data_IF_452083986539
#
_entry.id   IF_452083986539
#
_cell.length_a   1.000
_cell.length_b   1.000
_cell.length_c   1.000
_cell.angle_alpha   90.00
_cell.angle_beta   90.00
_cell.angle_gamma   90.00
#
_symmetry.space_group_name_H-M   'P 1'
#
loop_
_entity.id
_entity.type
_entity.pdbx_description
1 polymer ?
#
# COMPACT_ATOMS: atom_id res chain seq x y z
N UNK A 1 13.53 -0.25 25.60
CA UNK A 1 12.98 -1.44 24.60
C UNK A 1 14.54 -1.83 23.72
N UNK A 2 15.28 -3.09 23.29
CA UNK A 2 16.21 -3.52 22.77
C UNK A 2 15.91 -3.88 21.34
N UNK A 3 16.95 -2.87 20.41
CA UNK A 3 17.33 -2.83 18.82
C UNK A 3 18.08 -4.16 18.73
N UNK A 4 17.48 -4.99 17.87
CA UNK A 4 18.02 -5.51 16.98
C UNK A 4 18.73 -5.20 15.34
N UNK A 5 19.68 -4.91 15.04
CA UNK A 5 19.93 -5.00 14.19
C UNK A 5 19.53 -6.25 13.65
N UNK A 6 19.05 -6.38 12.15
CA UNK A 6 19.12 -7.44 11.02
C UNK A 6 20.03 -7.09 9.48
N UNK A 7 21.63 -8.22 9.69
CA UNK A 7 21.99 -8.20 9.24
C UNK A 7 21.33 -8.88 7.17
N UNK A 8 21.30 -7.73 6.54
CA UNK A 8 20.40 -8.26 5.09
C UNK A 8 21.85 -9.20 4.04
N UNK A 9 23.00 -8.65 4.55
CA UNK A 9 23.85 -9.47 3.41
C UNK A 9 24.88 -10.24 4.01
N UNK A 10 25.25 -11.36 3.75
CA UNK A 10 26.75 -11.91 4.16
C UNK A 10 27.92 -11.32 3.69
N UNK A 11 27.99 -10.51 2.78
CA UNK A 11 29.16 -10.04 1.87
C UNK A 11 29.86 -9.51 3.36
N UNK A 12 31.42 -9.85 2.99
CA UNK A 12 32.75 -9.68 3.59
C UNK A 12 33.15 -8.28 3.17
N UNK A 13 34.50 -8.40 4.16
CA UNK A 13 35.54 -6.88 4.04
C UNK A 13 36.26 -7.55 2.41
N UNK A 14 36.64 -6.91 1.80
CA UNK A 14 36.31 -5.71 1.08
C UNK A 14 35.45 -5.81 -0.31
N UNK A 15 34.20 -6.59 -0.22
CA UNK A 15 33.62 -6.46 -1.12
C UNK A 15 32.51 -5.40 -0.88
N UNK A 16 32.18 -5.30 0.63
CA UNK A 16 30.87 -4.20 1.09
C UNK A 16 31.87 -3.62 2.22
N UNK A 17 31.77 -2.14 2.22
CA UNK A 17 32.36 -0.99 3.33
C UNK A 17 31.69 -1.40 4.54
N UNK A 18 30.52 -1.75 4.73
CA UNK A 18 30.03 -2.47 6.10
C UNK A 18 28.87 -3.36 6.04
N UNK A 19 27.93 -3.88 6.66
CA UNK A 19 27.12 -4.98 6.68
C UNK A 19 25.78 -3.76 6.58
N UNK A 20 24.99 -3.90 5.89
CA UNK A 20 23.75 -2.82 5.88
C UNK A 20 23.06 -3.55 6.77
N UNK A 21 22.37 -2.77 7.75
CA UNK A 21 21.63 -3.29 8.94
C UNK A 21 20.58 -1.87 9.36
N UNK A 22 19.17 -2.48 10.08
CA UNK A 22 18.48 -1.62 10.11
C UNK A 22 18.34 -2.04 11.75
N UNK A 23 18.30 -1.35 12.81
CA UNK A 23 17.28 -1.99 14.04
C UNK A 23 16.13 -1.19 14.09
N UNK A 24 15.66 -2.87 14.56
CA UNK A 24 14.29 -2.98 14.66
C UNK A 24 14.23 -2.82 16.62
N UNK A 25 12.88 -2.20 16.87
CA UNK A 25 12.65 -2.53 18.28
C UNK A 25 11.49 -3.52 17.98
N UNK A 26 11.30 -4.38 18.93
CA UNK A 26 10.50 -4.82 19.55
C UNK A 26 9.46 -4.53 19.84
N UNK A 27 8.38 -5.33 19.13
CA UNK A 27 6.65 -4.52 19.63
C UNK A 27 6.05 -5.98 20.36
N UNK A 28 4.25 -5.38 20.77
CA UNK A 28 3.50 -6.89 21.13
C UNK A 28 2.75 -7.07 19.76
N UNK A 29 2.70 -6.16 18.47
CA UNK A 29 1.82 -6.24 17.84
C UNK A 29 1.62 -7.49 16.77
N UNK A 30 0.69 -8.66 16.58
CA UNK A 30 0.41 -9.01 15.81
C UNK A 30 -0.44 -9.67 14.65
N UNK A 31 -1.50 -8.83 15.02
CA UNK A 31 -2.29 -8.55 13.54
C UNK A 31 -1.63 -7.60 12.85
N UNK A 32 -1.14 -7.77 11.46
CA UNK A 32 -0.29 -6.71 10.97
C UNK A 32 -0.97 -6.45 9.69
N UNK A 33 -1.32 -5.31 9.31
CA UNK A 33 -2.55 -4.48 8.60
C UNK A 33 -1.70 -4.59 6.99
N UNK A 34 -2.19 -4.94 6.03
CA UNK A 34 -2.00 -4.83 5.09
C UNK A 34 -2.42 -3.92 4.10
N UNK A 35 -3.52 -2.83 4.56
CA UNK A 35 -4.31 -1.98 4.44
C UNK A 35 -4.15 -1.67 5.49
N UNK A 36 -4.15 0.14 5.36
CA UNK A 36 -3.88 0.65 7.05
C UNK A 36 -5.58 0.79 7.92
N UNK A 37 -5.22 0.63 9.10
CA UNK A 37 -6.99 1.12 9.92
C UNK A 37 -7.11 2.40 9.06
N UNK A 38 -6.49 3.20 9.10
CA UNK A 38 -6.58 4.84 9.26
C UNK A 38 -7.10 5.10 7.50
N UNK A 39 -6.88 4.15 6.71
CA UNK A 39 -7.29 4.32 5.32
C UNK A 39 -8.48 3.73 5.57
N UNK A 40 -9.25 2.44 6.33
CA UNK A 40 -10.17 1.79 6.85
C UNK A 40 -11.19 2.40 6.99
N UNK A 41 -10.76 3.25 8.25
CA UNK A 41 -11.63 4.14 8.87
C UNK A 41 -12.53 5.14 7.99
N UNK A 42 -11.54 5.77 6.83
CA UNK A 42 -12.61 6.53 5.93
C UNK A 42 -13.58 5.92 5.22
N UNK A 43 -13.67 4.52 5.66
CA UNK A 43 -15.43 3.89 5.37
C UNK A 43 -16.36 3.25 6.09
N UNK A 44 -15.99 3.78 7.30
CA UNK A 44 -16.67 2.86 8.64
C UNK A 44 -17.99 3.94 8.09
N UNK A 45 -19.52 2.94 8.46
CA UNK A 45 -20.35 2.82 8.75
C UNK A 45 -20.82 3.60 10.02
N UNK A 46 -19.95 3.23 10.81
CA UNK A 46 -20.30 3.35 12.00
C UNK A 46 -19.12 4.79 12.85
N UNK A 47 -18.84 5.87 12.01
CA UNK A 47 -17.33 6.34 12.29
C UNK A 47 -17.56 7.22 13.92
N UNK A 48 -18.83 6.98 14.66
CA UNK A 48 -19.21 7.98 15.69
C UNK A 48 -18.76 6.90 16.98
N UNK A 49 -18.44 5.84 16.63
CA UNK A 49 -17.88 4.53 17.56
C UNK A 49 -16.29 4.65 18.07
N UNK A 50 -16.29 4.01 19.29
CA UNK A 50 -14.18 4.43 19.27
C UNK A 50 -13.68 3.03 18.18
N UNK A 51 -12.90 4.08 17.63
CA UNK A 51 -11.63 3.13 17.01
C UNK A 51 -11.60 1.79 16.64
N UNK A 52 -11.83 1.02 17.91
CA UNK A 52 -11.62 -0.31 18.27
C UNK A 52 -12.67 -1.10 17.44
N UNK A 53 -14.11 -0.42 17.34
CA UNK A 53 -15.55 -1.04 17.31
C UNK A 53 -15.61 -0.64 16.01
N UNK A 54 -14.87 0.63 15.30
CA UNK A 54 -15.71 0.48 13.96
C UNK A 54 -15.60 0.04 13.58
N UNK A 55 -16.61 -0.46 12.47
CA UNK A 55 -17.08 -1.75 11.32
C UNK A 55 -16.97 -0.55 10.00
N UNK A 56 -16.34 -1.83 8.83
CA UNK A 56 -16.91 -1.36 7.43
C UNK A 56 -17.73 -2.70 6.59
N UNK A 57 -18.45 -2.04 5.90
CA UNK A 57 -19.46 -3.25 4.73
C UNK A 57 -18.10 -3.84 4.27
N UNK A 58 -18.27 -5.39 3.63
CA UNK A 58 -17.26 -6.07 2.81
C UNK A 58 -18.00 -6.89 1.97
N UNK A 59 -17.82 -6.46 0.69
CA UNK A 59 -18.79 -7.10 -0.26
C UNK A 59 -17.74 -7.66 -1.70
N UNK A 60 -18.25 -8.66 -1.11
CA UNK A 60 -17.46 -9.96 -1.94
C UNK A 60 -17.37 -10.28 -3.61
N UNK A 61 -16.59 -10.13 -4.38
CA UNK A 61 -17.34 -10.75 -5.62
C UNK A 61 -18.44 -11.19 -6.06
N UNK A 62 -18.78 -12.14 -5.79
CA UNK A 62 -19.67 -12.72 -6.45
C UNK A 62 -21.32 -12.42 -5.85
N UNK A 63 -21.22 -10.91 -4.95
CA UNK A 63 -22.04 -9.92 -5.31
C UNK A 63 -22.53 -9.65 -6.16
N UNK A 64 -21.81 -9.29 -7.44
CA UNK A 64 -21.84 -8.40 -9.09
C UNK A 64 -21.61 -9.45 -9.63
N UNK A 65 -21.87 -10.38 -9.37
CA UNK A 65 -21.58 -11.50 -10.57
C UNK A 65 -22.46 -12.90 -10.82
N UNK A 66 -23.37 -12.65 -12.26
CA UNK A 66 -24.31 -13.77 -11.81
C UNK A 66 -23.85 -15.55 -12.07
N UNK A 67 -24.17 -16.02 -10.87
CA UNK A 67 -25.73 -16.12 -10.52
C UNK A 67 -24.91 -15.48 -9.01
N UNK A 68 -25.65 -14.50 -8.42
CA UNK A 68 -25.75 -13.59 -7.56
C UNK A 68 -25.64 -14.68 -6.12
N UNK A 69 -24.77 -14.52 -5.29
CA UNK A 69 -24.16 -15.83 -4.23
C UNK A 69 -23.94 -15.43 -3.39
N UNK A 70 -24.00 -14.27 -3.04
CA UNK A 70 -22.86 -13.30 -1.85
C UNK A 70 -23.97 -12.14 -1.21
N UNK A 71 -23.41 -11.75 0.22
CA UNK A 71 -24.40 -10.77 1.06
C UNK A 71 -22.79 -9.70 1.20
N UNK A 72 -23.64 -8.83 1.53
CA UNK A 72 -22.56 -7.99 2.28
C UNK A 72 -22.16 -8.29 4.05
N UNK A 73 -21.19 -8.27 4.27
CA UNK A 73 -20.76 -8.56 5.34
C UNK A 73 -20.37 -7.56 6.37
N UNK A 74 -20.84 -7.35 7.99
CA UNK A 74 -20.01 -6.45 8.48
C UNK A 74 -18.84 -7.11 8.72
N UNK A 75 -17.79 -5.95 9.39
CA UNK A 75 -16.43 -6.57 10.07
C UNK A 75 -15.74 -5.80 10.25
N UNK A 76 -15.27 -5.93 11.71
CA UNK A 76 -14.79 -4.55 12.12
C UNK A 76 -12.98 -4.38 11.86
N UNK A 77 -12.76 -3.00 11.75
CA UNK A 77 -11.97 -2.91 11.07
C UNK A 77 -10.18 -3.42 11.77
N UNK A 78 -10.18 -3.50 13.19
CA UNK A 78 -9.25 -3.84 14.04
C UNK A 78 -8.46 -5.38 13.63
N UNK A 79 -9.48 -6.27 13.10
CA UNK A 79 -9.22 -7.71 12.45
C UNK A 79 -8.75 -7.40 11.32
N UNK A 80 -9.57 -6.40 10.41
CA UNK A 80 -9.93 -6.61 9.01
C UNK A 80 -8.47 -6.18 8.20
N UNK A 81 -8.05 -6.63 6.78
CA UNK A 81 -7.30 -6.28 5.85
C UNK A 81 -6.01 -6.59 6.79
N UNK A 82 -5.87 -7.29 7.58
CA UNK A 82 -4.70 -7.82 8.77
C UNK A 82 -4.64 -9.33 8.55
N UNK A 83 -2.64 -9.61 8.82
CA UNK A 83 -2.71 -10.99 9.14
C UNK A 83 -2.05 -11.07 10.26
N UNK A 84 -2.04 -12.27 11.18
CA UNK A 84 -0.90 -12.41 11.98
C UNK A 84 0.51 -12.49 11.71
N UNK A 85 0.67 -11.62 12.48
CA UNK A 85 2.80 -11.97 12.14
C UNK A 85 3.07 -12.10 10.88
N UNK A 86 1.89 -11.60 9.83
CA UNK A 86 2.65 -11.13 8.47
C UNK A 86 3.86 -10.39 8.07
N UNK A 87 4.46 -9.25 8.84
CA UNK A 87 5.62 -9.19 8.94
C UNK A 87 6.61 -9.22 9.82
N UNK A 88 6.65 -10.01 10.41
CA UNK A 88 7.15 -10.75 11.63
C UNK A 88 8.40 -11.17 10.97
N UNK A 89 9.98 -10.31 11.39
CA UNK A 89 11.06 -11.46 10.89
C UNK A 89 11.59 -12.05 12.10
N UNK A 90 11.48 -12.02 13.30
CA UNK A 90 11.91 -13.02 14.31
C UNK A 90 10.68 -12.52 15.93
N UNK A 91 10.56 -13.36 16.67
CA UNK A 91 10.34 -13.55 18.20
C UNK A 91 11.50 -12.56 19.28
N UNK A 92 11.04 -11.69 20.22
CA UNK A 92 11.78 -11.40 20.62
C UNK A 92 11.46 -12.24 21.91
N UNK A 93 12.02 -11.28 22.92
CA UNK A 93 11.39 -11.35 24.65
C UNK A 93 9.96 -11.01 25.17
N UNK A 94 9.78 -12.37 25.84
CA UNK A 94 8.71 -11.81 27.02
C UNK A 94 7.28 -11.50 25.72
N UNK A 95 7.13 -12.39 24.62
CA UNK A 95 5.97 -12.64 23.65
C UNK A 95 5.87 -11.06 22.60
N UNK A 96 7.08 -10.49 22.74
CA UNK A 96 7.47 -9.15 21.82
C UNK A 96 7.70 -9.53 20.42
N UNK A 97 7.62 -8.89 19.35
CA UNK A 97 8.32 -9.33 18.09
C UNK A 97 9.22 -8.35 17.26
N UNK A 98 9.64 -8.88 16.17
CA UNK A 98 10.80 -7.61 15.67
C UNK A 98 10.00 -8.03 14.39
N UNK A 99 9.43 -6.83 14.19
CA UNK A 99 8.09 -6.90 12.77
C UNK A 99 8.54 -5.60 12.13
N UNK A 100 7.80 -5.16 11.48
CA UNK A 100 7.95 -4.17 10.73
C UNK A 100 6.82 -2.90 10.65
N UNK A 101 5.78 -3.13 11.32
CA UNK A 101 4.98 -2.29 12.15
C UNK A 101 5.53 -0.64 12.18
N UNK A 102 6.06 -0.57 13.10
CA UNK A 102 6.64 0.70 13.44
C UNK A 102 7.18 1.43 12.41
N UNK A 103 7.64 0.77 11.50
CA UNK A 103 7.85 1.94 10.15
C UNK A 103 7.25 2.00 9.51
N UNK A 104 5.81 1.33 9.55
CA UNK A 104 4.98 1.78 8.88
C UNK A 104 4.16 2.52 9.23
N UNK A 105 3.87 2.32 10.57
CA UNK A 105 2.79 3.94 11.10
C UNK A 105 3.96 5.18 11.20
N UNK A 106 5.14 5.44 10.52
CA UNK A 106 5.66 6.52 10.21
C UNK A 106 4.97 6.97 8.81
N UNK A 107 4.54 6.14 8.09
CA UNK A 107 3.98 6.84 6.91
C UNK A 107 2.46 6.47 6.68
N UNK A 108 1.78 6.26 7.90
CA UNK A 108 -0.24 6.08 8.34
C UNK A 108 -0.25 7.23 9.33
N UNK A 109 0.90 7.97 9.93
CA UNK A 109 0.76 9.18 10.62
C UNK A 109 0.33 10.14 10.25
N UNK A 110 -0.84 10.81 10.67
CA UNK A 110 -1.48 12.47 9.87
C UNK A 110 -2.46 11.85 8.28
N UNK A 111 -2.59 10.80 7.99
CA UNK A 111 -3.79 10.28 7.34
C UNK A 111 -5.14 10.86 7.15
N UNK A 112 -5.73 11.02 8.29
CA UNK A 112 -7.27 11.49 8.27
C UNK A 112 -7.02 13.23 8.18
N UNK A 113 -6.25 13.78 8.80
CA UNK A 113 -5.99 15.21 9.18
C UNK A 113 -5.63 15.61 7.25
N UNK A 114 -4.75 14.56 6.55
CA UNK A 114 -4.40 14.91 5.43
C UNK A 114 -6.10 14.79 4.20
N UNK A 115 -6.87 13.53 5.33
CA UNK A 115 -7.90 13.83 4.04
C UNK A 115 -8.48 15.16 4.30
N UNK A 116 -8.52 15.51 5.69
CA UNK A 116 -9.72 16.38 6.10
C UNK A 116 -9.09 17.47 5.15
N UNK A 117 -7.79 17.79 5.06
CA UNK A 117 -7.54 19.21 4.43
C UNK A 117 -7.61 19.06 2.80
N UNK A 118 -7.59 17.72 2.17
CA UNK A 118 -7.86 17.73 0.51
C UNK A 118 -9.25 17.84 0.40
N UNK A 119 -10.52 17.84 1.26
CA UNK A 119 -11.65 18.67 1.11
C UNK A 119 -11.70 19.53 0.75
N UNK A 120 -10.87 20.98 1.55
CA UNK A 120 -11.01 22.11 1.92
C UNK A 120 -10.25 22.82 0.35
N UNK A 121 -9.14 22.47 -0.39
CA UNK A 121 -9.00 22.54 -1.53
C UNK A 121 -9.87 23.32 -2.22
N UNK A 122 -9.65 24.28 -3.16
CA UNK A 122 -10.55 24.75 -4.44
C UNK A 122 -10.29 23.52 -5.39
N UNK A 123 -11.10 23.25 -6.30
CA UNK A 123 -11.58 22.72 -7.27
C UNK A 123 -11.04 23.50 -8.36
N UNK A 124 -9.64 22.48 -9.68
CA UNK A 124 -9.30 23.16 -10.48
C UNK A 124 -7.75 22.79 -10.72
N UNK A 125 -6.97 23.43 -11.64
CA UNK A 125 -5.53 22.71 -11.23
C UNK A 125 -4.49 23.56 -10.49
N UNK A 126 -3.59 22.70 -9.17
CA UNK A 126 -3.28 23.41 -8.16
C UNK A 126 -2.34 22.65 -8.38
N UNK A 127 -0.71 23.06 -7.78
CA UNK A 127 0.31 22.26 -7.18
C UNK A 127 0.03 21.23 -5.83
N UNK A 128 0.55 20.23 -5.91
CA UNK A 128 0.29 19.33 -5.62
C UNK A 128 0.70 19.14 -3.97
N UNK A 129 -0.30 19.52 -2.83
CA UNK A 129 -0.35 19.90 -1.35
C UNK A 129 0.30 18.66 -0.31
N UNK A 130 1.20 19.07 0.03
CA UNK A 130 1.86 17.95 0.99
C UNK A 130 1.17 17.03 1.89
N UNK A 131 -0.08 17.44 1.63
CA UNK A 131 -1.44 16.19 2.22
C UNK A 131 -1.86 15.23 1.10
N UNK A 132 -1.41 15.55 -0.10
CA UNK A 132 -2.08 15.12 -0.89
C UNK A 132 -0.65 13.58 -1.57
N UNK A 133 0.62 14.24 -1.07
CA UNK A 133 1.97 13.40 -1.28
C UNK A 133 1.70 12.45 0.22
N UNK A 134 1.72 13.12 1.00
CA UNK A 134 1.68 11.93 2.10
C UNK A 134 0.75 10.76 1.91
N UNK A 135 -0.46 10.87 1.31
CA UNK A 135 -1.50 10.01 1.19
C UNK A 135 -0.92 9.26 -0.06
N UNK A 136 -0.47 9.37 -1.03
CA UNK A 136 0.33 8.73 -2.34
C UNK A 136 1.05 8.26 -1.75
N UNK A 137 1.94 8.89 -1.06
CA UNK A 137 3.15 7.59 -0.66
C UNK A 137 2.41 6.50 0.07
N UNK A 138 1.70 6.90 1.24
CA UNK A 138 1.29 5.68 1.94
C UNK A 138 0.26 4.54 0.88
N UNK A 139 -0.78 5.09 -0.36
CA UNK A 139 -1.07 4.38 -1.14
C UNK A 139 0.32 3.60 -1.82
N UNK A 140 1.15 4.09 -2.33
CA UNK A 140 2.29 3.12 -2.50
C UNK A 140 2.97 2.50 -1.85
N UNK A 141 2.59 2.62 -0.13
CA UNK A 141 3.60 1.75 0.47
C UNK A 141 2.62 0.26 0.42
N UNK A 142 1.25 1.00 0.73
CA UNK A 142 0.31 -0.30 0.38
C UNK A 142 0.37 -1.10 -0.19
N UNK A 143 0.45 -0.65 -1.73
CA UNK A 143 0.77 -1.79 -3.16
C UNK A 143 1.67 -2.96 -2.44
N UNK A 144 2.83 -1.63 -2.24
CA UNK A 144 4.09 -2.85 -2.15
C UNK A 144 3.72 -4.19 -1.16
N UNK A 145 3.31 -4.02 0.52
CA UNK A 145 3.04 -4.40 1.51
C UNK A 145 2.07 -4.94 1.39
N UNK A 146 1.08 -5.47 0.62
CA UNK A 146 0.04 -5.87 0.67
C UNK A 146 0.05 -7.49 -0.09
N UNK A 147 0.07 -8.18 0.66
CA UNK A 147 0.74 -9.57 0.39
C UNK A 147 -0.50 -10.27 -1.05
N UNK A 148 -1.65 -9.60 -1.25
CA UNK A 148 -2.53 -9.98 -2.63
C UNK A 148 -1.41 -9.56 -4.09
N UNK A 149 -1.06 -8.39 -3.69
CA UNK A 149 0.09 -7.51 -4.57
C UNK A 149 1.45 -8.26 -4.81
N UNK A 150 1.68 -9.55 -4.74
CA UNK A 150 3.41 -9.48 -4.74
C UNK A 150 2.96 -10.31 -6.01
N UNK A 151 2.44 -11.73 -6.44
CA UNK A 151 2.01 -11.47 -8.20
C UNK A 151 1.23 -10.74 -8.83
N UNK A 152 1.01 -9.74 -8.89
CA UNK A 152 0.53 -8.91 -9.70
C UNK A 152 1.72 -7.78 -10.18
N UNK A 153 1.62 -7.94 -11.79
CA UNK A 153 2.31 -7.63 -12.60
C UNK A 153 3.03 -5.95 -11.98
N UNK A 154 2.18 -4.96 -12.04
CA UNK A 154 2.83 -3.66 -11.70
C UNK A 154 3.79 -3.44 -10.11
N UNK A 155 2.83 -4.35 -9.07
CA UNK A 155 3.56 -4.17 -8.29
C UNK A 155 4.88 -5.61 -7.81
N UNK A 156 4.66 -6.17 -8.76
CA UNK A 156 6.01 -7.07 -8.94
C UNK A 156 7.00 -6.37 -9.45
N UNK A 157 6.68 -6.06 -10.70
CA UNK A 157 8.16 -4.70 -11.05
C UNK A 157 8.69 -3.20 -10.58
N UNK A 158 7.56 -3.12 -9.74
CA UNK A 158 8.32 -2.34 -8.55
C UNK A 158 9.20 -2.64 -7.83
N UNK A 159 8.69 -3.76 -6.88
CA UNK A 159 9.49 -4.70 -5.94
C UNK A 159 10.80 -5.17 -6.88
N UNK A 160 10.68 -5.43 -8.40
CA UNK A 160 12.05 -5.63 -8.77
C UNK A 160 12.64 -4.54 -9.12
N UNK A 161 12.56 -3.35 -9.11
CA UNK A 161 13.04 -2.44 -9.26
C UNK A 161 13.74 -1.97 -8.15
N UNK A 162 13.21 -2.17 -7.20
CA UNK A 162 13.90 -1.56 -5.75
C UNK A 162 14.73 -2.82 -5.58
N UNK A 163 14.31 -4.20 -5.63
CA UNK A 163 15.59 -5.54 -5.60
C UNK A 163 17.04 -4.68 -6.29
N UNK A 164 17.02 -4.43 -7.75
CA UNK A 164 18.07 -4.60 -8.50
C UNK A 164 19.31 -3.37 -7.95
N UNK A 165 18.56 -2.71 -6.72
CA UNK A 165 19.78 -2.10 -6.03
C UNK A 165 19.86 -2.43 -4.57
N UNK A 166 19.48 -3.41 -4.31
CA UNK A 166 19.85 -4.21 -2.61
C UNK A 166 20.20 -5.17 -2.94
N UNK A 167 21.01 -5.42 -1.54
CA UNK A 167 21.76 -6.64 -1.37
C UNK A 167 21.49 -8.02 -1.26
N UNK A 168 21.65 -9.11 -1.88
CA UNK A 168 20.86 -10.70 -1.48
C UNK A 168 20.77 -10.91 0.04
N UNK A 169 19.36 -11.76 0.00
CA UNK A 169 19.23 -11.92 1.43
C UNK A 169 19.92 -12.54 1.69
N UNK A 170 20.64 -12.83 3.19
CA UNK A 170 21.65 -13.30 3.93
C UNK A 170 20.91 -14.57 4.57
N UNK A 171 21.67 -15.65 4.45
CA UNK A 171 21.26 -16.87 5.13
C UNK A 171 20.76 -16.44 6.84
N UNK A 172 21.50 -15.93 7.32
CA UNK A 172 21.00 -15.35 8.53
C UNK A 172 19.47 -14.53 8.56
N UNK A 173 18.95 -14.09 7.68
CA UNK A 173 17.71 -13.48 7.24
C UNK A 173 16.53 -14.43 6.80
N UNK A 174 17.24 -15.33 6.01
CA UNK A 174 16.41 -16.55 5.85
C UNK A 174 16.16 -17.62 7.30
N UNK A 175 17.04 -17.85 7.79
CA UNK A 175 17.16 -18.60 9.19
C UNK A 175 15.64 -18.00 10.24
N UNK A 176 16.36 -16.69 10.20
CA UNK A 176 15.31 -15.86 11.45
C UNK A 176 13.79 -15.98 10.75
N UNK A 177 13.29 -15.89 10.01
CA UNK A 177 12.21 -16.50 9.03
C UNK A 177 11.66 -17.97 9.34
N UNK A 178 12.71 -18.69 9.17
CA UNK A 178 12.82 -20.37 9.24
C UNK A 178 12.17 -20.57 10.60
N UNK A 179 12.82 -19.89 11.52
CA UNK A 179 12.34 -20.56 13.00
C UNK A 179 11.37 -19.59 13.84
N UNK A 180 10.24 -19.43 12.79
CA UNK A 180 8.98 -18.91 13.13
C UNK A 180 8.28 -19.89 13.25
N UNK A 181 7.04 -19.38 13.84
CA UNK A 181 6.34 -20.78 13.98
C UNK A 181 5.50 -20.89 12.39
N UNK A 182 5.41 -22.65 12.19
CA UNK A 182 5.27 -23.31 11.60
C UNK A 182 4.16 -23.13 10.45
N UNK A 183 3.06 -23.18 11.66
CA UNK A 183 1.69 -23.52 11.32
C UNK A 183 1.29 -22.02 10.88
N UNK A 184 1.76 -21.00 11.43
CA UNK A 184 1.32 -19.35 11.35
C UNK A 184 2.01 -19.20 9.55
N UNK A 185 3.14 -19.47 9.52
CA UNK A 185 4.01 -19.67 8.04
C UNK A 185 3.37 -20.54 6.91
N UNK A 186 2.66 -21.32 7.34
CA UNK A 186 2.05 -22.49 6.61
C UNK A 186 0.76 -21.97 5.88
N UNK A 187 -0.22 -20.84 6.81
CA UNK A 187 -1.38 -20.59 6.60
C UNK A 187 -0.77 -19.04 5.97
N UNK A 188 0.37 -18.68 5.83
CA UNK A 188 0.86 -16.72 4.62
C UNK A 188 0.56 -17.57 3.72
N UNK A 189 1.68 -18.54 3.53
CA UNK A 189 2.06 -18.90 2.08
C UNK A 189 0.58 -19.48 1.25
N UNK A 190 0.12 -20.43 1.98
CA UNK A 190 -1.69 -21.00 1.41
C UNK A 190 -2.10 -19.86 1.21
N UNK A 191 -2.37 -18.72 1.79
CA UNK A 191 -3.51 -17.95 2.07
C UNK A 191 -3.50 -16.93 0.64
N UNK A 192 -2.12 -16.13 0.41
CA UNK A 192 -1.30 -15.43 -0.34
C UNK A 192 -0.79 -16.02 -1.64
N UNK A 193 -0.57 -17.15 -1.31
CA UNK A 193 -0.04 -18.47 -2.34
C UNK A 193 1.40 -17.64 -2.93
N UNK A 194 2.18 -17.44 -1.61
CA UNK A 194 3.75 -17.81 -1.98
C UNK A 194 3.93 -18.66 -1.61
N UNK A 195 5.30 -18.79 -2.92
CA UNK A 195 6.05 -19.96 -2.23
C UNK A 195 7.26 -19.12 -0.58
N UNK A 196 7.63 -20.17 -0.20
CA UNK A 196 8.60 -19.72 1.16
C UNK A 196 9.91 -18.85 0.96
N UNK A 197 10.30 -19.28 -0.62
CA UNK A 197 11.94 -18.22 -0.92
C UNK A 197 11.00 -16.92 -1.96
N UNK A 198 9.67 -16.71 -1.87
CA UNK A 198 9.25 -15.95 -2.42
C UNK A 198 8.70 -14.61 -1.47
N UNK A 199 8.05 -15.67 -0.20
CA UNK A 199 7.98 -14.89 1.18
C UNK A 199 8.78 -14.21 2.09
N UNK A 200 9.95 -14.64 1.42
CA UNK A 200 11.68 -14.47 2.29
C UNK A 200 11.89 -12.93 1.65
N UNK A 201 12.16 -13.17 0.38
CA UNK A 201 12.47 -12.26 -0.31
C UNK A 201 11.27 -10.91 -0.49
N UNK A 202 10.14 -11.42 -0.23
CA UNK A 202 9.18 -10.08 -0.34
C UNK A 202 9.64 -8.97 0.70
N UNK A 203 9.62 -10.33 2.35
CA UNK A 203 9.70 -9.35 3.70
C UNK A 203 10.87 -8.81 3.64
N UNK A 204 12.11 -9.26 3.30
CA UNK A 204 13.63 -8.95 3.05
C UNK A 204 13.69 -7.61 1.78
N UNK A 205 12.86 -7.54 0.75
CA UNK A 205 12.55 -6.39 0.19
C UNK A 205 11.97 -5.13 1.34
N UNK A 206 10.47 -5.45 1.80
CA UNK A 206 10.23 -4.38 2.57
C UNK A 206 10.79 -3.55 3.20
N UNK A 207 11.90 -5.12 4.39
CA UNK A 207 13.07 -4.56 5.02
C UNK A 207 13.63 -3.42 4.63
N UNK A 208 14.47 -3.63 3.56
CA UNK A 208 15.85 -2.91 3.10
C UNK A 208 15.45 -1.64 2.26
N UNK A 209 14.06 -1.89 1.70
CA UNK A 209 13.43 -0.44 1.18
C UNK A 209 13.32 0.91 2.33
N UNK A 210 12.29 0.28 3.36
CA UNK A 210 12.42 0.87 4.71
C UNK A 210 13.41 1.12 4.90
N UNK A 211 14.52 0.49 5.26
CA UNK A 211 15.55 1.02 6.59
C UNK A 211 16.77 1.86 6.07
N UNK A 212 16.49 3.11 6.74
CA UNK A 212 17.58 4.14 6.75
C UNK A 212 18.78 3.81 7.31
N UNK A 213 19.29 2.85 7.61
CA UNK A 213 20.43 2.03 7.76
C UNK A 213 21.11 1.64 6.15
N UNK A 214 20.13 1.05 5.32
CA UNK A 214 20.34 0.74 4.16
C UNK A 214 20.56 2.09 3.23
N UNK A 215 20.12 3.08 3.16
CA UNK A 215 19.93 3.80 2.41
C UNK A 215 19.46 5.63 2.84
N UNK A 216 19.90 6.58 3.14
CA UNK A 216 19.18 7.78 3.91
C UNK A 216 18.89 8.75 2.55
N UNK A 217 18.14 9.51 2.45
CA UNK A 217 16.73 8.94 2.96
C UNK A 217 16.14 7.30 2.78
N UNK A 218 15.52 6.75 2.85
CA UNK A 218 15.21 5.03 2.15
C UNK A 218 14.95 4.97 1.02
N UNK A 219 15.29 3.98 0.55
CA UNK A 219 15.15 3.40 -1.12
C UNK A 219 13.63 4.01 -1.85
N UNK A 220 12.64 3.24 -0.61
CA UNK A 220 10.91 3.85 -0.57
C UNK A 220 10.92 5.01 -0.83
N UNK A 221 11.53 6.01 -0.11
CA UNK A 221 11.34 7.66 -0.29
C UNK A 221 11.80 7.93 -1.28
N UNK A 222 13.06 7.71 -1.64
CA UNK A 222 13.52 8.18 -3.20
C UNK A 222 13.10 7.72 -3.99
N UNK A 223 12.70 6.51 -4.44
CA UNK A 223 11.72 5.71 -5.16
C UNK A 223 10.41 6.69 -5.39
N UNK A 224 9.92 6.73 -4.26
CA UNK A 224 8.49 7.82 -4.68
C UNK A 224 9.20 9.03 -5.01
N UNK A 225 9.83 10.00 -4.56
CA UNK A 225 10.25 11.48 -4.73
C UNK A 225 10.97 11.40 -6.60
N UNK A 226 11.28 10.49 -7.35
CA UNK A 226 11.38 9.93 -8.08
C UNK A 226 10.54 9.78 -9.68
N UNK A 227 9.90 9.18 -8.89
CA UNK A 227 8.05 8.66 -9.76
C UNK A 227 7.59 10.26 -10.08
N UNK A 228 7.81 11.35 -9.41
CA UNK A 228 7.35 12.64 -9.95
C UNK A 228 8.41 13.74 -9.69
N UNK A 229 9.56 13.31 -9.94
CA UNK A 229 10.87 14.70 -10.36
C UNK A 229 10.61 14.98 -11.67
N UNK A 230 10.07 14.65 -12.91
CA UNK A 230 9.57 15.40 -13.75
C UNK A 230 8.11 15.45 -13.94
N UNK A 231 7.33 16.73 -13.85
CA UNK A 231 6.19 17.39 -13.92
C UNK A 231 5.47 16.43 -15.57
N UNK A 232 6.27 16.26 -16.67
CA UNK A 232 4.98 15.59 -17.35
C UNK A 232 5.32 13.92 -17.21
N UNK A 233 5.88 13.64 -16.36
CA UNK A 233 6.47 11.84 -16.46
C UNK A 233 5.05 11.80 -15.61
N UNK A 234 4.45 12.31 -14.38
CA UNK A 234 2.96 12.22 -14.06
C UNK A 234 2.16 13.27 -14.00
N UNK A 235 0.65 12.54 -14.24
CA UNK A 235 -0.01 13.43 -13.76
C UNK A 235 -0.76 13.14 -12.76
N UNK A 236 -1.61 13.88 -11.71
CA UNK A 236 -3.08 13.51 -10.52
C UNK A 236 -3.95 13.96 -10.93
N UNK A 237 -4.72 13.00 -10.81
CA UNK A 237 -6.12 14.15 -10.89
C UNK A 237 -6.95 13.17 -9.67
N UNK A 238 -7.53 14.30 -9.06
CA UNK A 238 -8.26 14.12 -7.21
C UNK A 238 -10.00 14.64 -7.74
N UNK A 239 -10.59 13.31 -7.23
CA UNK A 239 -12.21 13.45 -8.04
C UNK A 239 -12.55 13.68 -6.10
N UNK A 240 -13.27 14.33 -6.29
CA UNK A 240 -14.24 14.51 -4.84
C UNK A 240 -15.95 14.96 -5.02
N UNK A 241 -16.33 14.36 -3.69
CA UNK A 241 -17.61 14.41 -3.78
C UNK A 241 -18.70 14.96 -2.36
N UNK A 242 -19.08 15.53 -2.50
CA UNK A 242 -20.14 15.97 -1.21
C UNK A 242 -21.75 15.53 -1.00
N UNK A 243 -21.77 15.02 -2.29
CA UNK A 243 -23.54 13.78 -1.78
C UNK A 243 -22.88 12.50 -1.22
N UNK A 244 -23.64 12.57 0.19
CA UNK A 244 -23.51 11.54 1.00
C UNK A 244 -23.47 10.02 0.15
N UNK A 245 -24.75 10.25 -1.17
CA UNK A 245 -24.88 8.77 -2.02
C UNK A 245 -23.72 8.72 -2.75
N UNK A 246 -23.20 9.60 -3.06
CA UNK A 246 -21.68 9.67 -3.83
C UNK A 246 -20.31 8.72 -2.94
N UNK A 247 -20.81 7.55 -3.10
CA UNK A 247 -19.42 7.24 -2.32
C UNK A 247 -18.54 5.88 -2.85
N UNK A 248 -17.01 5.95 -2.96
CA UNK A 248 -16.10 5.41 -3.46
C UNK A 248 -15.90 4.21 -2.51
N UNK A 249 -15.21 2.85 -3.20
CA UNK A 249 -15.34 1.25 -2.66
C UNK A 249 -13.97 1.32 -2.79
N UNK A 250 -13.18 1.05 -1.28
CA UNK A 250 -11.87 0.29 -1.14
C UNK A 250 -11.88 -1.18 -2.21
N UNK A 251 -10.88 -1.39 -2.35
CA UNK A 251 -10.49 -2.58 -2.88
C UNK A 251 -9.72 -3.21 -2.06
N UNK A 252 -9.50 -4.08 -1.95
CA UNK A 252 -8.74 -5.49 -0.84
C UNK A 252 -6.66 -5.24 -1.75
N UNK A 253 -7.08 -4.84 -2.81
CA UNK A 253 -5.91 -4.86 -3.53
C UNK A 253 -4.93 -3.43 -3.19
N UNK A 254 -5.76 -2.57 -2.65
CA UNK A 254 -5.80 -0.91 -2.41
C UNK A 254 -6.18 0.12 -3.60
N UNK A 255 -5.08 -0.57 -4.28
CA UNK A 255 -5.68 -0.07 -6.07
C UNK A 255 -6.15 -0.43 -6.98
N UNK A 256 -6.62 0.15 -8.59
CA UNK A 256 -6.93 -0.51 -9.15
C UNK A 256 -5.90 -0.14 -10.24
N UNK A 257 -5.24 -0.39 -11.50
CA UNK A 257 -4.82 -0.34 -12.80
C UNK A 257 -5.42 -0.47 -13.89
N UNK A 258 -5.41 0.91 -14.70
CA UNK A 258 -5.34 0.42 -16.18
C UNK A 258 -4.36 0.85 -16.98
N UNK A 259 -4.26 0.17 -17.90
CA UNK A 259 -2.83 0.11 -18.76
C UNK A 259 -3.30 0.69 -20.64
N UNK A 260 -2.84 1.40 -20.61
CA UNK A 260 -2.74 1.65 -22.39
C UNK A 260 -1.64 1.66 -23.04
N UNK A 261 -1.31 1.58 -24.22
CA UNK A 261 0.56 1.46 -25.20
C UNK A 261 1.10 2.32 -24.64
N UNK A 262 0.73 4.07 -23.81
CA UNK A 262 1.52 4.74 -23.59
C UNK A 262 1.49 5.31 -21.79
N UNK A 263 0.38 4.59 -21.11
CA UNK A 263 0.15 4.97 -20.25
C UNK A 263 -0.39 3.57 -18.77
N UNK A 264 0.64 4.23 -17.80
CA UNK A 264 -0.09 3.36 -16.88
C UNK A 264 -1.20 4.13 -15.63
N UNK A 265 -2.19 4.30 -15.38
CA UNK A 265 -3.17 4.77 -15.10
C UNK A 265 -3.19 4.30 -13.24
N UNK A 266 -3.11 4.53 -12.40
CA UNK A 266 -3.51 4.03 -11.01
C UNK A 266 -4.35 4.74 -10.46
N UNK A 267 -5.00 4.17 -9.69
CA UNK A 267 -6.24 4.89 -9.08
C UNK A 267 -6.64 4.27 -7.60
N UNK A 268 -6.35 4.95 -6.81
CA UNK A 268 -6.04 4.63 -5.35
C UNK A 268 -7.22 5.61 -4.17
N UNK A 269 -8.28 4.28 -4.08
CA UNK A 269 -9.15 5.37 -2.96
C UNK A 269 -8.64 6.25 -1.98
N UNK A 270 -8.78 7.70 -1.58
CA UNK A 270 -8.52 7.97 -0.43
C UNK A 270 -9.31 7.79 0.63
N UNK A 271 -11.06 8.26 0.56
CA UNK A 271 -11.52 8.24 1.38
C UNK A 271 -13.20 7.15 0.94
N UNK A 272 -14.50 7.90 1.42
CA UNK A 272 -15.34 7.27 1.08
C UNK A 272 -15.59 8.44 -0.07
N UNK A 273 -15.65 9.10 -0.50
CA UNK A 273 -15.86 10.35 -0.99
C UNK A 273 -14.74 10.84 -1.87
N UNK A 274 -13.31 10.20 -1.62
CA UNK A 274 -12.60 10.76 -2.71
C UNK A 274 -11.39 9.32 -2.94
N UNK A 275 -11.09 9.74 -4.28
CA UNK A 275 -9.75 8.69 -4.66
C UNK A 275 -8.91 9.94 -5.98
N UNK A 276 -8.22 9.26 -6.09
CA UNK A 276 -6.90 9.80 -7.05
C UNK A 276 -6.53 9.05 -7.98
N UNK A 277 -6.24 9.39 -9.63
CA UNK A 277 -5.80 8.64 -10.25
C UNK A 277 -4.58 9.25 -10.90
N UNK A 278 -3.34 8.07 -10.77
CA UNK A 278 -2.08 9.05 -11.11
C UNK A 278 -1.70 8.15 -12.30
N UNK A 279 -1.70 9.10 -13.26
CA UNK A 279 -1.23 8.48 -14.58
C UNK A 279 0.72 8.53 -14.71
N UNK A 280 1.16 7.83 -15.22
CA UNK A 280 2.54 7.38 -15.67
C UNK A 280 3.00 7.25 -16.63
N UNK A 281 3.72 8.24 -17.19
CA UNK A 281 4.08 7.70 -18.78
C UNK A 281 4.89 6.60 -18.80
N UNK A 282 4.88 6.12 -19.63
CA UNK A 282 5.43 4.23 -19.86
C UNK A 282 6.67 4.70 -20.07
N UNK A 283 6.99 5.16 -20.89
CA UNK A 283 8.57 6.26 -21.53
C UNK A 283 9.34 6.55 -20.33
N UNK A 284 8.69 6.80 -19.24
CA UNK A 284 9.58 6.94 -18.14
C UNK A 284 10.00 5.74 -17.26
N UNK A 285 9.22 4.57 -17.35
CA UNK A 285 9.13 3.66 -16.08
C UNK A 285 10.82 2.84 -16.45
N UNK A 286 11.77 2.72 -17.81
CA UNK A 286 12.71 1.97 -17.47
C UNK A 286 13.91 3.47 -16.89
N UNK A 287 13.76 4.28 -17.07
CA UNK A 287 14.76 5.46 -16.32
C UNK A 287 14.17 5.90 -15.09
N UNK A 288 13.22 5.01 -14.13
CA UNK A 288 12.89 5.50 -13.27
C UNK A 288 13.57 4.02 -12.30
N UNK A 289 13.57 3.07 -13.18
CA UNK A 289 14.01 1.56 -12.61
C UNK A 289 15.60 2.04 -12.23
N UNK A 290 16.06 2.39 -13.26
CA UNK A 290 17.64 2.49 -13.41
C UNK A 290 18.53 3.53 -12.37
N UNK A 291 17.67 4.74 -12.19
CA UNK A 291 18.48 5.88 -11.40
C UNK A 291 17.72 6.08 -9.87
N UNK A 292 16.96 5.98 -9.78
CA UNK A 292 16.47 6.21 -8.54
C UNK A 292 16.74 6.88 -7.58
N UNK A 293 18.01 5.74 -7.09
CA UNK A 293 18.80 5.93 -6.03
C UNK A 293 19.98 6.82 -5.93
N UNK A 294 19.98 7.59 -7.60
CA UNK A 294 21.36 8.22 -7.15
C UNK A 294 20.97 10.08 -7.61
N UNK A 295 19.30 9.82 -7.91
CA UNK A 295 18.81 11.24 -8.35
C UNK A 295 19.06 12.11 -7.52
N UNK A 296 19.07 13.41 -7.43
CA UNK A 296 19.11 14.13 -6.41
C UNK A 296 17.39 14.85 -6.52
N UNK A 297 16.47 14.05 -6.46
CA UNK A 297 14.74 14.42 -7.01
C UNK A 297 13.80 15.33 -6.07
N UNK A 298 13.12 16.32 -6.38
CA UNK A 298 12.16 16.98 -5.96
C UNK A 298 10.75 16.52 -5.90
N UNK A 299 9.80 16.61 -5.24
CA UNK A 299 8.39 15.74 -5.64
C UNK A 299 7.83 17.39 -6.50
N UNK A 300 7.86 17.66 -7.70
CA UNK A 300 6.89 18.09 -8.35
C UNK A 300 6.11 17.73 -9.05
N UNK A 301 4.92 18.81 -9.56
CA UNK A 301 3.65 18.45 -10.59
C UNK A 301 2.55 19.24 -10.05
N UNK A 302 1.40 19.25 -10.88
CA UNK A 302 0.32 19.36 -10.60
C UNK A 302 -0.64 18.26 -10.28
N UNK A 303 -1.91 19.00 -9.31
CA UNK A 303 -3.19 18.21 -9.40
C UNK A 303 -4.69 18.83 -10.03
N UNK A 304 -5.21 17.73 -10.99
CA UNK A 304 -6.56 18.54 -10.99
C UNK A 304 -7.81 17.64 -10.26
N UNK A 305 -8.18 19.12 -9.73
CA UNK A 305 -8.98 18.33 -8.65
C UNK A 305 -10.30 18.83 -9.25
N UNK A 306 -11.16 18.02 -9.11
CA UNK A 306 -12.59 17.19 -9.64
C UNK A 306 -13.51 17.03 -8.73
N UNK A 307 -14.82 17.95 -8.81
CA UNK A 307 -15.68 17.90 -8.21
C UNK A 307 -16.98 17.17 -8.88
N UNK A 308 -17.66 15.83 -8.07
CA UNK A 308 -18.94 15.53 -8.66
C UNK A 308 -18.81 14.86 -9.77
N UNK A 309 -17.61 14.14 -10.34
CA UNK A 309 -17.84 13.99 -11.70
C UNK A 309 -18.26 11.82 -11.43
N UNK A 310 -19.50 11.82 -11.69
CA UNK A 310 -19.88 10.96 -11.81
C UNK A 310 -19.61 9.61 -12.14
N UNK A 311 -19.36 9.97 -13.75
CA UNK A 311 -18.52 9.40 -14.58
C UNK A 311 -17.09 8.63 -14.34
N UNK A 312 -16.58 9.31 -13.80
CA UNK A 312 -15.15 8.65 -12.99
C UNK A 312 -15.72 8.00 -12.00
N UNK A 313 -15.65 8.71 -10.63
CA UNK A 313 -16.75 7.45 -10.05
C UNK A 313 -17.43 6.44 -10.07
N UNK A 314 -18.57 5.84 -10.96
CA UNK A 314 -19.06 4.93 -11.24
C UNK A 314 -17.87 3.52 -11.60
N UNK A 315 -16.33 4.32 -12.88
CA UNK A 315 -15.77 3.90 -13.15
C UNK A 315 -14.97 3.57 -12.45
N UNK A 316 -14.30 3.96 -11.53
CA UNK A 316 -13.63 3.94 -10.11
C UNK A 316 -13.98 2.86 -9.31
N UNK A 317 -15.56 2.96 -9.27
CA UNK A 317 -16.04 1.59 -8.21
C UNK A 317 -16.16 0.32 -9.04
N UNK A 318 -16.37 0.56 -10.14
CA UNK A 318 -16.58 -0.84 -10.86
C UNK A 318 -14.92 -1.77 -11.41
N UNK A 319 -13.77 -0.80 -11.50
CA UNK A 319 -12.49 -1.40 -11.40
C UNK A 319 -12.52 -1.84 -10.19
N UNK A 320 -12.88 -1.42 -8.84
CA UNK A 320 -12.12 -2.02 -7.81
C UNK A 320 -12.81 -3.35 -7.75
N UNK A 321 -14.63 -3.85 -7.62
CA UNK A 321 -15.59 -4.57 -8.24
C UNK A 321 -14.38 -5.90 -8.65
N UNK A 322 -14.09 -4.99 -10.14
CA UNK A 322 -13.50 -6.23 -10.83
C UNK A 322 -12.04 -6.87 -10.64
N UNK A 323 -10.96 -5.58 -10.23
CA UNK A 323 -9.77 -6.39 -9.79
C UNK A 323 -9.58 -6.58 -8.30
N UNK A 324 -10.30 -6.61 -7.36
CA UNK A 324 -10.79 -7.04 -6.11
C UNK A 324 -10.29 -8.34 -6.18
N UNK A 325 -9.35 -8.65 -4.78
CA UNK A 325 -8.91 -9.92 -4.80
C UNK A 325 -9.63 -11.13 -4.29
N UNK A 326 -10.51 -10.34 -3.50
CA UNK A 326 -11.45 -10.93 -2.08
C UNK A 326 -12.32 -10.60 -2.12
N UNK A 327 -12.45 -9.09 -1.84
CA UNK A 327 -13.51 -8.23 -1.29
C UNK A 327 -13.44 -6.60 -1.91
N UNK A 328 -14.20 -6.10 -2.19
CA UNK A 328 -14.53 -4.76 -2.16
C UNK A 328 -14.98 -4.12 -0.58
N UNK A 329 -14.73 -3.06 0.11
CA UNK A 329 -14.90 -2.40 0.90
C UNK A 329 -15.99 -0.88 0.96
N UNK A 330 -16.37 -0.65 2.38
CA UNK A 330 -17.62 0.63 1.99
C UNK A 330 -18.67 0.23 1.35
N UNK A 331 -19.63 1.19 1.35
CA UNK A 331 -21.34 0.94 0.41
C UNK A 331 -21.52 2.50 -0.32
N UNK A 332 -21.71 1.76 -1.31
CA UNK A 332 -22.58 2.92 -2.02
C UNK A 332 -23.92 2.27 -2.21
N UNK A 333 -25.10 3.21 -1.82
CA UNK A 333 -26.21 3.65 -2.14
C UNK A 333 -26.70 3.49 -3.71
N UNK A 334 -25.80 3.06 -4.37
CA UNK A 334 -26.42 3.54 -5.93
C UNK A 334 -26.08 2.34 -6.60
N UNK A 335 -27.03 1.90 -6.89
CA UNK A 335 -26.87 0.62 -8.07
C UNK A 335 -25.61 0.58 -9.00
N UNK A 336 -25.98 1.44 -9.58
CA UNK A 336 -25.40 1.86 -11.00
C UNK A 336 -23.86 1.13 -10.85
N UNK A 337 -23.17 1.91 -10.00
CA UNK A 337 -22.03 1.75 -8.93
C UNK A 337 -21.20 0.30 -9.15
N UNK A 338 -22.28 -0.79 -9.28
CA UNK A 338 -21.53 -1.75 -8.76
C UNK A 338 -22.39 -2.59 -10.13
N UNK A 339 -22.70 -2.20 -11.27
CA UNK A 339 -23.59 -2.63 -12.43
C UNK A 339 -22.99 -1.78 -13.22
N UNK A 340 -23.04 -2.44 -14.96
CA UNK A 340 -22.76 -1.96 -16.01
C UNK A 340 -24.07 -2.18 -16.43
N UNK A 341 -24.44 -1.36 -16.71
CA UNK A 341 -26.42 -1.74 -17.61
C UNK A 341 -26.03 -2.82 -19.12
#
# INVERSE_FOLDING_TARGET
MKKQAFILSDCEYPECSGKPFALLTANPTKAHHFIAQTEQRQHAHNPEVGQQNQNIYRLPPAMFQKPYRAQAQDVNIISNLAEKNLYTLTRGEEGLQYNLESWFNRHESGYEDSCRLLRTLPAGCSDIPEALWRILRLKLLGILRNPYNHNHLFAHRLHQAIRTHLHDVSFEFVRLISGRDRDTIANILQTYRFSFPGYVNWLANLYSMLSDGVAQPSLFEQMFRAGFDNPKAAKIELYRYTDPADLCLLSDRGFCLQESAELFSIGVNIAHDMFAIVHIQKAWWPLLKQSFHTMRTRKQGEVSIHDGNQVQRQLFNRMCIRQAKVAVYGRSPLMRDYFSE
#
